data_IF_827542112426
#
_entry.id   IF_827542112426
#
_cell.length_a   1.000
_cell.length_b   1.000
_cell.length_c   1.000
_cell.angle_alpha   90.00
_cell.angle_beta   90.00
_cell.angle_gamma   90.00
#
_symmetry.space_group_name_H-M   'P 1'
#
loop_
_entity.id
_entity.type
_entity.pdbx_description
1 polymer ?
#
# COMPACT_ATOMS: atom_id res chain seq x y z
N UNK A 1 -6.48 -0.41 -17.76
CA UNK A 1 -7.09 0.35 -16.42
C UNK A 1 -6.35 1.58 -16.03
N UNK A 2 -5.28 1.53 -16.13
CA UNK A 2 -4.24 2.51 -15.32
C UNK A 2 -4.51 3.71 -16.42
N UNK A 3 -4.92 3.61 -17.61
CA UNK A 3 -4.90 4.73 -18.28
C UNK A 3 -5.83 5.79 -18.36
N UNK A 4 -6.77 4.68 -17.88
CA UNK A 4 -8.39 5.63 -17.44
C UNK A 4 -8.77 6.14 -16.12
N UNK A 5 -7.60 5.52 -15.22
CA UNK A 5 -7.51 6.11 -13.85
C UNK A 5 -7.08 7.38 -13.86
N UNK A 6 -5.90 7.43 -14.82
CA UNK A 6 -5.19 9.02 -15.02
C UNK A 6 -5.96 10.01 -16.18
N UNK A 7 -6.81 9.53 -16.54
CA UNK A 7 -7.71 10.26 -17.74
C UNK A 7 -8.59 11.09 -16.63
N UNK A 8 -9.14 9.98 -15.69
CA UNK A 8 -10.53 10.53 -14.61
C UNK A 8 -9.57 11.32 -13.80
N UNK A 9 -8.42 11.50 -13.16
CA UNK A 9 -7.80 12.20 -12.33
C UNK A 9 -7.85 14.00 -12.80
N UNK A 10 -6.84 13.54 -14.27
CA UNK A 10 -6.62 14.61 -14.75
C UNK A 10 -7.76 15.36 -15.54
N UNK A 11 -9.23 14.84 -15.51
CA UNK A 11 -10.31 15.66 -15.52
C UNK A 11 -10.87 16.24 -14.45
N UNK A 12 -10.57 15.10 -13.53
CA UNK A 12 -10.83 16.17 -11.68
C UNK A 12 -10.06 17.31 -11.64
N UNK A 13 -9.05 17.54 -11.94
CA UNK A 13 -7.67 18.47 -11.23
C UNK A 13 -8.05 19.64 -12.60
N UNK A 14 -8.72 19.23 -13.66
CA UNK A 14 -9.02 20.33 -14.74
C UNK A 14 -10.38 21.08 -14.48
N UNK A 15 -11.58 20.22 -13.90
CA UNK A 15 -13.00 20.36 -13.22
C UNK A 15 -12.74 21.28 -12.10
N UNK A 16 -11.68 21.03 -10.68
CA UNK A 16 -11.26 21.59 -9.88
C UNK A 16 -10.89 22.87 -10.04
N UNK A 17 -9.75 23.37 -11.20
CA UNK A 17 -9.49 24.73 -11.36
C UNK A 17 -10.29 25.41 -11.70
N UNK A 18 -11.22 24.88 -13.03
CA UNK A 18 -12.28 25.81 -13.60
C UNK A 18 -13.46 26.04 -12.30
N UNK A 19 -13.43 25.44 -11.67
CA UNK A 19 -14.43 25.40 -10.29
C UNK A 19 -13.83 26.44 -9.53
N UNK A 20 -12.77 26.73 -8.98
CA UNK A 20 -11.52 27.57 -8.22
C UNK A 20 -12.01 28.85 -8.82
N UNK A 21 -11.64 29.09 -10.27
CA UNK A 21 -11.67 29.99 -11.19
C UNK A 21 -13.04 30.78 -11.29
N UNK A 22 -14.18 30.52 -11.41
CA UNK A 22 -15.55 30.86 -11.03
C UNK A 22 -15.55 31.16 -9.87
N UNK A 23 -15.73 30.75 -8.44
CA UNK A 23 -15.77 30.82 -7.69
C UNK A 23 -14.84 32.12 -7.19
N UNK A 24 -13.54 32.54 -7.62
CA UNK A 24 -13.04 33.87 -7.57
C UNK A 24 -13.87 34.93 -8.06
N UNK A 25 -14.15 34.60 -9.68
CA UNK A 25 -15.05 35.40 -10.61
C UNK A 25 -15.90 35.94 -9.75
N UNK A 26 -16.79 35.26 -9.07
CA UNK A 26 -18.18 35.11 -8.50
C UNK A 26 -17.95 36.14 -7.08
N UNK A 27 -17.24 35.83 -6.53
CA UNK A 27 -16.40 36.54 -5.32
C UNK A 27 -15.96 37.81 -5.33
N UNK A 28 -15.58 38.16 -6.48
CA UNK A 28 -15.56 39.57 -6.85
C UNK A 28 -16.63 40.16 -7.78
N UNK A 29 -17.54 39.74 -8.55
CA UNK A 29 -18.96 40.61 -9.15
C UNK A 29 -19.51 41.32 -8.08
N UNK A 30 -19.71 42.49 -8.40
CA UNK A 30 -20.85 43.33 -7.77
C UNK A 30 -22.03 42.90 -7.27
N UNK A 31 -22.37 43.46 -6.06
CA UNK A 31 -23.47 42.62 -5.08
C UNK A 31 -24.54 42.46 -6.32
N UNK A 32 -25.04 43.18 -7.24
CA UNK A 32 -26.26 43.51 -7.54
C UNK A 32 -27.35 42.63 -8.16
N UNK A 33 -26.88 41.42 -8.13
CA UNK A 33 -27.66 40.24 -8.86
C UNK A 33 -27.92 39.26 -7.49
N UNK A 34 -29.08 40.21 -6.66
CA UNK A 34 -29.52 39.68 -5.31
C UNK A 34 -30.32 38.27 -5.57
N UNK A 35 -30.98 37.93 -6.90
CA UNK A 35 -31.98 37.35 -7.49
C UNK A 35 -31.50 35.79 -8.61
N UNK A 36 -32.24 35.38 -8.53
CA UNK A 36 -31.92 33.77 -8.99
C UNK A 36 -32.01 34.38 -10.07
N UNK A 37 -31.49 32.94 -11.81
CA UNK A 37 -31.61 32.79 -12.54
C UNK A 37 -32.64 32.91 -12.97
N UNK A 38 -33.78 32.08 -12.54
CA UNK A 38 -35.04 32.16 -13.05
C UNK A 38 -35.79 33.46 -13.37
N UNK A 39 -35.69 34.17 -11.88
CA UNK A 39 -36.00 35.51 -11.82
C UNK A 39 -35.54 36.74 -12.39
N UNK A 40 -33.91 35.84 -13.45
CA UNK A 40 -33.11 37.04 -14.28
C UNK A 40 -33.75 36.93 -15.52
N UNK A 41 -34.62 35.21 -16.09
CA UNK A 41 -34.70 35.35 -17.12
C UNK A 41 -36.56 35.86 -17.34
N UNK A 42 -36.88 35.75 -15.93
CA UNK A 42 -38.64 36.38 -16.23
C UNK A 42 -38.19 37.95 -15.77
N UNK A 43 -37.46 38.53 -15.94
CA UNK A 43 -37.49 40.31 -15.84
C UNK A 43 -36.91 40.39 -17.53
N UNK A 44 -35.99 39.41 -17.82
CA UNK A 44 -35.98 39.80 -19.51
C UNK A 44 -34.12 39.64 -19.13
N UNK A 45 -33.59 39.61 -18.28
CA UNK A 45 -31.75 39.86 -18.00
C UNK A 45 -31.71 38.50 -18.73
N UNK A 46 -30.49 38.70 -19.38
CA UNK A 46 -29.67 37.60 -20.14
C UNK A 46 -29.15 36.87 -19.24
N UNK A 47 -29.30 35.44 -19.28
CA UNK A 47 -29.00 35.00 -18.60
C UNK A 47 -27.31 33.53 -19.03
N UNK A 48 -27.15 34.15 -20.16
CA UNK A 48 -25.55 34.00 -20.74
C UNK A 48 -24.77 33.14 -19.99
N UNK A 49 -23.60 32.41 -20.10
CA UNK A 49 -22.58 31.85 -19.59
C UNK A 49 -21.66 32.84 -19.00
N UNK A 50 -21.45 34.52 -19.08
CA UNK A 50 -20.77 35.42 -19.15
C UNK A 50 -21.70 36.35 -17.93
N UNK A 51 -22.81 36.05 -17.41
CA UNK A 51 -23.70 36.34 -16.31
C UNK A 51 -23.01 35.81 -15.39
N UNK A 52 -23.76 36.76 -14.18
CA UNK A 52 -23.43 36.20 -12.59
C UNK A 52 -24.25 34.84 -12.27
N UNK A 53 -25.48 34.92 -13.54
CA UNK A 53 -26.60 33.82 -13.14
C UNK A 53 -26.42 32.81 -13.66
N UNK A 54 -25.74 32.75 -15.02
CA UNK A 54 -25.01 31.65 -15.83
C UNK A 54 -23.44 31.40 -15.50
N UNK A 55 -22.60 31.69 -14.57
CA UNK A 55 -21.80 31.85 -13.79
C UNK A 55 -22.05 30.72 -12.54
N UNK A 56 -23.09 31.27 -12.02
CA UNK A 56 -23.50 30.01 -10.68
C UNK A 56 -24.42 28.33 -11.63
N UNK A 57 -24.35 28.66 -12.14
CA UNK A 57 -25.28 28.05 -12.92
C UNK A 57 -24.40 26.69 -13.25
N UNK A 58 -23.20 27.52 -14.05
CA UNK A 58 -21.90 26.57 -14.72
C UNK A 58 -21.11 25.57 -13.14
N UNK A 59 -20.99 26.45 -12.16
CA UNK A 59 -20.92 25.86 -10.81
C UNK A 59 -21.18 24.86 -9.86
N UNK A 60 -22.41 25.17 -10.34
CA UNK A 60 -23.52 23.59 -10.44
C UNK A 60 -22.97 22.66 -11.33
N UNK A 61 -23.37 22.57 -12.34
CA UNK A 61 -22.78 21.78 -13.47
C UNK A 61 -21.49 20.96 -13.14
N UNK A 62 -20.40 21.89 -12.46
CA UNK A 62 -19.04 21.22 -12.38
C UNK A 62 -18.62 20.77 -10.90
N UNK A 63 -19.94 21.23 -10.52
CA UNK A 63 -19.70 20.30 -8.91
C UNK A 63 -20.67 19.20 -9.10
N UNK A 64 -22.31 18.77 -10.11
CA UNK A 64 -22.35 17.51 -10.13
C UNK A 64 -21.16 16.93 -10.85
N UNK A 65 -20.56 17.28 -11.88
CA UNK A 65 -19.67 16.75 -12.54
C UNK A 65 -18.37 15.88 -12.23
N UNK A 66 -17.68 17.15 -11.04
CA UNK A 66 -16.60 16.48 -10.08
C UNK A 66 -16.99 15.15 -9.56
N UNK A 67 -18.10 14.98 -8.60
CA UNK A 67 -19.08 14.34 -7.50
C UNK A 67 -19.28 12.94 -9.12
N UNK A 68 -19.62 12.87 -9.81
CA UNK A 68 -19.43 12.02 -11.12
C UNK A 68 -18.35 11.39 -11.42
N UNK A 69 -17.14 11.99 -11.45
CA UNK A 69 -15.89 11.71 -11.92
C UNK A 69 -15.60 11.08 -10.75
N UNK A 70 -15.30 11.12 -9.02
CA UNK A 70 -15.05 10.92 -7.94
C UNK A 70 -15.87 9.62 -7.85
N UNK A 71 -17.04 9.34 -8.39
CA UNK A 71 -17.75 7.89 -7.98
C UNK A 71 -16.82 7.30 -9.03
N UNK A 72 -16.48 7.74 -10.49
CA UNK A 72 -15.45 6.89 -11.45
C UNK A 72 -14.69 6.09 -10.65
N UNK A 73 -13.82 7.27 -10.14
CA UNK A 73 -12.86 6.74 -9.75
C UNK A 73 -13.04 5.91 -8.58
N UNK A 74 -13.63 5.54 -7.87
CA UNK A 74 -13.73 4.87 -6.88
C UNK A 74 -14.57 3.35 -7.41
N UNK A 75 -15.30 3.13 -8.18
CA UNK A 75 -15.32 2.22 -8.74
C UNK A 75 -14.67 1.71 -9.87
N UNK A 76 -13.59 2.07 -10.23
CA UNK A 76 -12.06 1.53 -11.35
C UNK A 76 -11.16 0.86 -9.87
N UNK A 77 -11.32 1.73 -9.19
CA UNK A 77 -10.23 1.26 -7.82
C UNK A 77 -10.65 0.25 -7.17
N UNK A 78 -12.27 0.34 -6.78
CA UNK A 78 -12.38 -0.71 -6.22
C UNK A 78 -12.21 -2.06 -7.23
N UNK A 79 -12.61 -1.99 -8.44
CA UNK A 79 -12.69 -3.18 -9.88
C UNK A 79 -11.54 -3.57 -9.60
N UNK A 80 -10.46 -2.78 -10.10
CA UNK A 80 -8.87 -2.95 -9.52
C UNK A 80 -8.59 -3.84 -8.58
N UNK A 81 -9.12 -3.62 -7.02
CA UNK A 81 -8.83 -4.32 -6.00
C UNK A 81 -9.44 -5.72 -5.77
N UNK A 82 -10.44 -6.04 -6.31
CA UNK A 82 -11.44 -6.98 -6.35
C UNK A 82 -10.33 -7.58 -7.60
N UNK A 83 -9.55 -7.23 -8.13
CA UNK A 83 -9.01 -8.28 -9.75
C UNK A 83 -8.01 -8.73 -9.40
N UNK A 84 -6.83 -7.30 -8.55
CA UNK A 84 -5.75 -8.29 -7.92
C UNK A 84 -5.59 -9.40 -6.75
N UNK A 85 -7.24 -8.66 -5.95
CA UNK A 85 -7.19 -10.25 -5.01
C UNK A 85 -6.99 -11.55 -5.56
N UNK A 86 -7.84 -11.58 -5.70
CA UNK A 86 -7.74 -13.10 -7.02
C UNK A 86 -6.60 -13.51 -7.82
N UNK A 87 -5.75 -12.48 -8.71
CA UNK A 87 -5.05 -12.43 -9.07
C UNK A 87 -3.44 -13.04 -8.54
N UNK A 88 -3.50 -12.12 -7.05
CA UNK A 88 -2.55 -12.38 -6.46
C UNK A 88 -2.81 -14.05 -5.62
N UNK A 89 -4.09 -14.02 -4.94
CA UNK A 89 -4.19 -15.43 -4.60
C UNK A 89 -3.74 -16.55 -5.55
N UNK A 90 -4.05 -16.21 -7.06
CA UNK A 90 -4.17 -17.14 -7.83
C UNK A 90 -2.31 -17.74 -7.89
N UNK A 91 -1.57 -16.35 -8.08
CA UNK A 91 0.18 -16.32 -8.29
C UNK A 91 0.70 -16.97 -7.08
N UNK A 92 0.14 -16.42 -5.80
CA UNK A 92 0.45 -17.42 -4.18
C UNK A 92 0.93 -18.76 -4.49
N UNK A 93 -0.40 -19.20 -4.78
CA UNK A 93 -0.98 -20.80 -4.95
C UNK A 93 0.22 -21.14 -6.04
N UNK A 94 0.41 -20.64 -7.36
CA UNK A 94 1.11 -21.61 -7.94
C UNK A 94 2.57 -21.55 -7.59
N UNK A 95 2.64 -19.93 -7.01
CA UNK A 95 4.44 -20.41 -6.77
C UNK A 95 4.62 -21.46 -5.06
N UNK A 96 3.34 -21.62 -4.21
CA UNK A 96 3.55 -22.16 -3.20
C UNK A 96 3.99 -23.27 -2.78
N UNK A 97 4.00 -24.62 -4.33
CA UNK A 97 5.07 -25.30 -3.83
C UNK A 97 6.39 -25.35 -3.77
N UNK A 98 7.08 -24.95 -4.71
CA UNK A 98 7.97 -24.30 -5.02
C UNK A 98 9.16 -23.53 -3.88
N UNK A 99 8.59 -22.29 -3.45
CA UNK A 99 8.29 -21.55 -1.99
C UNK A 99 8.79 -22.34 -0.62
N UNK A 100 7.57 -23.26 -0.80
CA UNK A 100 8.16 -24.48 0.13
C UNK A 100 9.19 -25.10 0.28
N UNK A 101 9.35 -25.99 -1.25
CA UNK A 101 10.33 -26.52 -1.20
C UNK A 101 11.93 -25.64 -0.66
N UNK A 102 11.92 -24.58 -1.52
CA UNK A 102 13.13 -23.39 -1.54
C UNK A 102 13.24 -23.50 0.43
N UNK A 103 11.93 -23.28 1.48
CA UNK A 103 12.00 -22.65 2.52
C UNK A 103 12.86 -24.13 3.25
N UNK A 104 12.34 -25.46 2.77
CA UNK A 104 12.51 -26.62 3.52
C UNK A 104 14.21 -26.91 3.32
N UNK A 105 14.19 -26.57 2.00
CA UNK A 105 16.06 -26.70 2.05
C UNK A 105 16.92 -25.54 2.68
N UNK A 106 16.23 -24.20 2.83
CA UNK A 106 17.21 -22.97 3.47
C UNK A 106 16.81 -24.26 5.26
N UNK A 107 16.28 -24.47 5.39
CA UNK A 107 15.95 -24.86 6.90
C UNK A 107 17.14 -26.15 7.25
N UNK A 108 16.94 -27.34 6.36
CA UNK A 108 17.79 -28.09 6.26
C UNK A 108 19.59 -27.46 6.41
N UNK A 109 19.97 -26.86 5.31
CA UNK A 109 21.07 -25.90 5.56
C UNK A 109 21.22 -25.34 7.02
N UNK A 110 20.24 -24.61 7.94
CA UNK A 110 20.71 -24.12 9.20
C UNK A 110 20.62 -25.05 9.86
N UNK A 111 19.80 -26.58 9.70
CA UNK A 111 20.07 -27.61 10.61
C UNK A 111 21.86 -28.21 10.53
N UNK A 112 22.01 -28.13 9.37
CA UNK A 112 24.11 -28.20 9.28
C UNK A 112 25.01 -27.08 9.74
N UNK A 113 24.33 -25.95 9.61
CA UNK A 113 25.09 -25.20 10.22
C UNK A 113 25.00 -25.04 11.85
N UNK A 114 23.71 -25.13 12.71
CA UNK A 114 23.41 -25.26 14.25
C UNK A 114 24.41 -26.80 14.66
N UNK A 115 24.35 -27.77 14.37
CA UNK A 115 25.40 -29.02 13.86
C UNK A 115 26.52 -28.19 14.00
N UNK A 116 27.48 -27.70 13.02
CA UNK A 116 28.39 -27.18 13.08
C UNK A 116 29.16 -26.30 14.41
N UNK A 117 27.81 -25.15 14.54
CA UNK A 117 27.98 -24.23 15.69
C UNK A 117 27.90 -24.98 17.22
N UNK A 118 27.35 -25.85 17.68
CA UNK A 118 27.37 -26.62 18.67
C UNK A 118 28.67 -27.53 18.43
N UNK A 119 29.21 -27.78 17.50
CA UNK A 119 30.66 -28.48 17.70
C UNK A 119 31.73 -27.25 17.72
N UNK A 120 31.51 -25.92 17.59
CA UNK A 120 32.19 -25.04 18.05
C UNK A 120 32.33 -24.36 19.14
N UNK A 121 30.70 -24.60 19.92
CA UNK A 121 30.66 -24.28 20.87
C UNK A 121 30.93 -24.91 22.57
N UNK A 122 31.06 -26.18 22.34
CA UNK A 122 32.12 -27.82 22.65
C UNK A 122 33.25 -26.82 22.96
N UNK A 123 34.15 -26.25 22.26
CA UNK A 123 35.89 -26.15 22.00
C UNK A 123 36.33 -25.70 23.48
N UNK A 124 35.79 -24.40 24.05
CA UNK A 124 35.74 -24.09 25.35
C UNK A 124 35.50 -24.95 26.30
N UNK A 125 34.64 -25.41 26.20
CA UNK A 125 34.29 -26.47 27.32
C UNK A 125 35.23 -27.95 27.56
N UNK A 126 35.75 -27.80 26.10
CA UNK A 126 36.38 -29.32 26.26
C UNK A 126 37.86 -28.73 26.99
N UNK A 127 38.58 -27.62 26.64
CA UNK A 127 39.76 -26.58 26.78
C UNK A 127 40.09 -26.00 28.15
N UNK A 128 38.87 -26.23 28.87
CA UNK A 128 38.21 -25.74 30.49
C UNK A 128 38.85 -27.27 31.12
N UNK A 129 37.66 -28.24 30.78
CA UNK A 129 38.18 -29.60 31.23
C UNK A 129 39.38 -30.24 31.46
N UNK A 130 40.57 -30.04 30.28
CA UNK A 130 41.71 -29.92 30.46
C UNK A 130 42.73 -29.52 31.17
N UNK A 131 41.98 -27.98 31.48
CA UNK A 131 43.02 -27.38 32.76
C UNK A 131 43.46 -25.94 31.71
N UNK A 132 43.16 -26.18 30.38
CA UNK A 132 43.18 -24.72 29.69
C UNK A 132 43.09 -23.42 29.97
N UNK A 133 43.90 -22.34 30.03
CA UNK A 133 42.92 -21.04 30.32
C UNK A 133 42.18 -20.53 28.73
N UNK A 134 41.10 -20.74 28.85
CA UNK A 134 40.33 -20.53 27.60
C UNK A 134 40.36 -18.55 27.40
N UNK A 135 40.95 -17.90 28.21
CA UNK A 135 40.79 -16.50 27.66
C UNK A 135 41.54 -15.81 26.51
N UNK A 136 42.37 -17.01 25.70
CA UNK A 136 43.03 -16.70 25.05
C UNK A 136 42.38 -16.66 23.69
N UNK A 137 41.07 -17.62 23.66
CA UNK A 137 40.15 -17.70 22.86
C UNK A 137 39.22 -17.16 23.12
N UNK A 138 39.20 -16.10 22.14
CA UNK A 138 37.90 -15.00 22.46
C UNK A 138 36.47 -15.96 21.83
N UNK A 139 35.58 -16.09 22.39
CA UNK A 139 33.95 -16.71 22.15
C UNK A 139 33.42 -15.95 21.24
N UNK A 140 33.09 -16.76 20.00
CA UNK A 140 32.00 -16.48 19.03
C UNK A 140 31.24 -16.94 19.07
N UNK A 141 30.31 -16.37 19.42
CA UNK A 141 28.91 -16.83 20.24
C UNK A 141 28.02 -15.96 19.01
N UNK A 142 27.10 -16.69 18.04
CA UNK A 142 26.08 -16.10 17.89
C UNK A 142 24.62 -16.47 17.97
N UNK A 143 23.71 -15.30 18.67
CA UNK A 143 22.84 -15.23 19.42
C UNK A 143 21.49 -15.91 18.38
N UNK A 144 21.49 -16.16 17.35
CA UNK A 144 20.58 -16.66 16.24
C UNK A 144 20.83 -18.20 16.95
N UNK A 145 21.73 -18.96 16.92
CA UNK A 145 21.96 -20.81 17.60
C UNK A 145 22.38 -20.71 18.93
N UNK A 146 22.62 -19.70 19.47
CA UNK A 146 23.33 -19.93 21.20
C UNK A 146 21.21 -19.76 22.26
N UNK A 147 21.59 -20.94 23.05
CA UNK A 147 20.79 -21.14 23.61
C UNK A 147 19.96 -22.22 23.24
N UNK A 148 18.50 -22.93 24.01
CA UNK A 148 17.83 -23.72 24.05
C UNK A 148 16.23 -23.13 23.19
N UNK A 149 15.94 -21.87 23.62
CA UNK A 149 14.87 -21.13 22.41
C UNK A 149 15.37 -20.01 21.89
N UNK A 150 15.52 -20.79 20.55
CA UNK A 150 16.58 -19.76 20.16
C UNK A 150 15.75 -19.47 18.76
N UNK A 151 16.46 -18.34 17.82
CA UNK A 151 15.79 -17.76 16.78
C UNK A 151 15.37 -18.81 15.64
N UNK A 152 16.13 -19.92 15.97
CA UNK A 152 16.17 -20.85 14.71
C UNK A 152 15.20 -22.10 15.08
N UNK A 153 14.90 -22.21 16.55
CA UNK A 153 13.89 -23.09 16.63
C UNK A 153 12.42 -22.61 16.54
N UNK A 154 12.39 -21.04 16.82
CA UNK A 154 11.23 -20.60 15.94
C UNK A 154 11.22 -20.53 14.82
N UNK A 155 11.97 -20.49 13.96
CA UNK A 155 12.14 -20.37 12.36
C UNK A 155 11.18 -21.75 12.24
N UNK A 156 11.79 -22.84 12.93
CA UNK A 156 11.16 -24.15 12.25
C UNK A 156 10.22 -24.11 13.13
N UNK A 157 9.76 -23.87 14.14
CA UNK A 157 8.65 -24.17 13.83
C UNK A 157 7.42 -23.45 13.42
N UNK A 158 7.52 -21.88 12.56
CA UNK A 158 7.24 -21.60 12.25
C UNK A 158 6.85 -21.92 10.67
N UNK A 159 7.72 -22.30 9.99
CA UNK A 159 7.93 -23.14 9.03
C UNK A 159 6.94 -24.57 9.43
N UNK A 160 7.01 -25.34 10.14
CA UNK A 160 6.23 -26.74 10.16
C UNK A 160 4.82 -25.87 10.33
N UNK A 161 3.97 -24.94 11.09
CA UNK A 161 2.98 -24.69 11.33
C UNK A 161 2.39 -23.70 10.21
N UNK A 162 3.39 -23.59 9.08
CA UNK A 162 2.88 -22.85 7.58
C UNK A 162 2.90 -24.14 6.60
N UNK A 163 3.48 -25.70 7.32
CA UNK A 163 3.17 -26.71 6.83
C UNK A 163 4.62 -26.99 5.32
N UNK A 164 5.31 -26.19 5.39
CA UNK A 164 6.70 -25.79 4.82
C UNK A 164 7.54 -27.28 4.72
N UNK A 165 7.83 -28.10 6.10
CA UNK A 165 8.50 -28.70 7.11
C UNK A 165 8.06 -29.56 7.44
N UNK A 166 8.36 -31.10 7.66
CA UNK A 166 7.65 -32.34 8.25
C UNK A 166 8.50 -32.13 9.47
#
# INVERSE_FOLDING_TARGET
>A
MTTRLALLHEKLGKLAAEKLELQEELANAPRSASYSSNVAALIGEDTDASTVNGKRARLRELVAEERDVEQAIAIVERRRAERISPASVSACNAARPEYGKRVAAFIEALKAAKAAYDTLDEVPDALEREGAQIGYLQPVRVPFFAGNDNAMTRLIAEAKEAGHVG
#
